data_IF_379031437889
#
_entry.id   IF_379031437889
#
_cell.length_a   1.000
_cell.length_b   1.000
_cell.length_c   1.000
_cell.angle_alpha   90.00
_cell.angle_beta   90.00
_cell.angle_gamma   90.00
#
_symmetry.space_group_name_H-M   'P 1'
#
loop_
_entity.id
_entity.type
_entity.pdbx_description
1 polymer ?
#
# COMPACT_ATOMS: atom_id res chain seq x y z
N UNK A 1 6.86 17.98 -3.89
CA UNK A 1 5.26 17.82 -4.67
C UNK A 1 5.97 16.42 -5.01
N UNK A 2 7.03 15.69 -6.23
CA UNK A 2 6.96 14.85 -6.58
C UNK A 2 7.22 13.60 -5.78
N UNK A 3 8.24 13.64 -4.60
CA UNK A 3 8.12 12.11 -3.77
C UNK A 3 7.06 12.10 -2.58
N UNK A 4 6.16 13.09 -2.73
CA UNK A 4 5.23 13.00 -1.88
C UNK A 4 3.63 12.43 -2.12
N UNK A 5 3.68 12.56 -3.98
CA UNK A 5 2.45 12.43 -4.67
C UNK A 5 2.56 12.05 -5.68
N UNK A 6 3.73 11.29 -6.12
CA UNK A 6 3.74 10.06 -7.64
C UNK A 6 3.31 9.16 -6.62
N UNK A 7 2.23 8.41 -8.14
CA UNK A 7 1.84 7.89 -7.26
C UNK A 7 1.75 6.33 -8.40
N UNK A 8 0.36 5.58 -9.12
CA UNK A 8 0.84 4.59 -9.49
C UNK A 8 0.66 4.64 -10.59
N UNK A 9 2.18 3.61 -11.42
CA UNK A 9 2.21 3.50 -12.36
C UNK A 9 1.65 2.07 -13.10
N UNK A 10 2.07 1.78 -14.38
CA UNK A 10 1.96 0.34 -14.80
C UNK A 10 3.18 0.36 -15.70
N UNK A 11 4.23 0.55 -15.00
CA UNK A 11 5.67 0.58 -16.47
C UNK A 11 5.88 1.51 -16.94
N UNK A 12 5.32 2.91 -16.53
CA UNK A 12 5.50 4.21 -17.26
C UNK A 12 5.78 4.93 -16.20
N UNK A 13 5.49 6.28 -16.21
CA UNK A 13 5.41 7.71 -16.05
C UNK A 13 4.34 7.48 -14.83
N UNK A 14 4.61 7.73 -13.20
CA UNK A 14 3.94 7.20 -12.48
C UNK A 14 2.68 8.36 -12.60
N UNK A 15 1.78 7.98 -12.01
CA UNK A 15 0.49 8.88 -12.22
C UNK A 15 0.23 9.41 -10.95
N UNK A 16 -0.61 10.78 -10.80
CA UNK A 16 -0.75 11.16 -9.37
C UNK A 16 -2.46 10.10 -9.09
N UNK A 17 -2.46 10.20 -8.06
CA UNK A 17 -4.15 9.39 -6.93
C UNK A 17 -5.11 10.97 -7.68
N UNK A 18 -5.93 10.29 -8.79
CA UNK A 18 -6.56 11.36 -9.00
C UNK A 18 -7.70 11.94 -7.85
N UNK A 19 -7.80 11.17 -6.53
CA UNK A 19 -8.28 11.65 -5.47
C UNK A 19 -7.81 12.57 -4.39
N UNK A 20 -6.13 12.68 -4.61
CA UNK A 20 -5.38 13.11 -3.59
C UNK A 20 -5.20 14.35 -4.11
N UNK A 21 -5.20 14.36 -5.24
CA UNK A 21 -5.12 15.72 -6.28
C UNK A 21 -6.05 16.94 -6.17
N UNK A 22 -7.30 16.03 -6.82
CA UNK A 22 -8.62 16.55 -5.89
C UNK A 22 -8.86 17.28 -4.58
N UNK A 23 -8.12 16.45 -3.48
CA UNK A 23 -8.50 16.99 -2.24
C UNK A 23 -7.17 18.24 -2.21
N UNK A 24 -5.85 17.71 -2.40
CA UNK A 24 -5.17 18.75 -2.26
C UNK A 24 -5.55 20.30 -3.08
N UNK A 25 -5.95 20.18 -4.41
CA UNK A 25 -6.62 21.84 -4.79
C UNK A 25 -8.07 21.93 -3.77
N UNK A 26 -8.49 21.42 -3.38
CA UNK A 26 -9.91 21.75 -2.12
C UNK A 26 -9.49 22.11 -0.87
N UNK A 27 -8.20 21.64 -0.36
CA UNK A 27 -7.71 22.05 0.77
C UNK A 27 -6.55 22.76 0.60
N UNK A 28 -5.74 22.71 0.08
CA UNK A 28 -4.62 23.34 -0.43
C UNK A 28 -3.42 22.87 0.59
N UNK A 29 -3.75 21.46 1.68
CA UNK A 29 -2.79 21.33 2.63
C UNK A 29 -2.56 19.87 1.74
N UNK A 30 -0.85 19.81 2.45
CA UNK A 30 -0.46 18.63 1.95
C UNK A 30 -0.95 17.40 2.91
N UNK A 31 -1.70 16.33 2.51
CA UNK A 31 -2.61 15.24 3.37
C UNK A 31 -2.04 14.26 3.02
N UNK A 32 -2.33 13.22 3.77
CA UNK A 32 -2.17 11.51 3.26
C UNK A 32 -3.37 11.10 2.66
N UNK A 33 -3.84 11.77 1.86
CA UNK A 33 -5.34 11.50 1.03
C UNK A 33 -5.50 9.86 0.87
N UNK A 34 -4.52 9.48 0.18
CA UNK A 34 -4.27 8.12 -0.10
C UNK A 34 -4.46 6.97 0.72
N UNK A 35 -4.44 7.40 1.59
CA UNK A 35 -4.60 6.38 2.60
C UNK A 35 -5.79 6.66 3.30
N UNK A 36 -6.34 7.54 3.48
CA UNK A 36 -7.40 8.32 4.43
C UNK A 36 -8.76 7.59 3.67
N UNK A 37 -8.54 7.90 2.50
CA UNK A 37 -9.77 7.46 1.31
C UNK A 37 -9.94 5.42 1.03
N UNK A 38 -9.16 5.13 1.24
CA UNK A 38 -8.70 3.88 0.74
C UNK A 38 -9.13 2.50 1.49
N UNK A 39 -9.81 2.85 2.41
CA UNK A 39 -10.56 1.76 3.20
C UNK A 39 -9.31 0.92 4.02
N UNK A 40 -8.40 1.35 4.86
CA UNK A 40 -7.23 0.29 5.23
C UNK A 40 -7.81 -0.29 6.27
N UNK A 41 -8.43 -0.76 7.12
CA UNK A 41 -9.18 -1.38 7.66
C UNK A 41 -9.54 -2.67 7.38
N UNK A 42 -10.14 -2.22 6.32
CA UNK A 42 -10.48 -4.11 5.50
C UNK A 42 -9.15 -4.52 5.11
N UNK A 43 -8.47 -3.81 4.21
CA UNK A 43 -7.23 -4.71 3.81
C UNK A 43 -5.81 -5.23 5.17
N UNK A 44 -6.02 -4.47 6.11
CA UNK A 44 -5.31 -4.59 7.26
C UNK A 44 -5.80 -5.94 8.18
N UNK A 45 -7.10 -6.14 8.29
CA UNK A 45 -8.00 -7.34 9.10
C UNK A 45 -7.39 -8.21 7.74
N UNK A 46 -7.60 -8.23 6.59
CA UNK A 46 -7.37 -9.46 5.75
C UNK A 46 -5.60 -10.00 5.85
N UNK A 47 -4.99 -9.08 5.81
CA UNK A 47 -3.90 -9.44 5.81
C UNK A 47 -3.40 -9.42 7.11
N UNK A 48 -3.60 -9.49 8.35
CA UNK A 48 -3.99 -10.09 10.17
C UNK A 48 -4.32 -11.64 9.75
N UNK A 49 -5.26 -11.99 9.41
CA UNK A 49 -6.28 -13.12 9.32
C UNK A 49 -5.19 -14.04 8.58
N UNK A 50 -4.84 -13.82 7.85
CA UNK A 50 -3.81 -14.47 6.83
C UNK A 50 -2.16 -14.61 7.06
N UNK A 51 -1.84 -13.43 8.26
CA UNK A 51 -0.40 -13.85 8.98
C UNK A 51 0.70 -13.71 7.90
N UNK A 52 -0.23 -12.18 7.39
CA UNK A 52 0.93 -11.60 6.03
C UNK A 52 2.49 -11.01 6.60
N UNK A 53 3.64 -11.53 6.32
CA UNK A 53 4.64 -10.90 6.07
C UNK A 53 5.13 -10.03 5.82
N UNK A 54 4.83 -9.07 6.39
CA UNK A 54 4.85 -7.26 6.18
C UNK A 54 6.37 -6.81 5.32
N UNK A 55 7.55 -7.72 5.90
CA UNK A 55 8.83 -7.29 5.40
C UNK A 55 9.04 -7.31 3.97
N UNK A 56 7.81 -8.69 2.93
CA UNK A 56 8.03 -8.96 1.58
C UNK A 56 7.55 -8.02 0.49
N UNK A 57 6.97 -6.44 1.51
CA UNK A 57 6.29 -5.60 0.44
C UNK A 57 7.09 -5.19 0.30
N UNK A 58 8.14 -4.60 0.41
CA UNK A 58 9.39 -3.77 0.08
C UNK A 58 10.03 -3.93 -1.07
N UNK A 59 9.75 -5.15 -1.97
CA UNK A 59 10.57 -5.44 -3.56
C UNK A 59 9.34 -7.12 -3.82
N UNK A 60 8.32 -6.78 -3.97
CA UNK A 60 7.54 -7.80 -3.89
C UNK A 60 7.78 -8.38 -5.27
N UNK A 61 7.95 -9.84 -5.78
CA UNK A 61 8.02 -10.13 -7.19
C UNK A 61 7.07 -11.25 -7.37
N UNK A 62 5.87 -11.25 -8.04
CA UNK A 62 4.33 -12.13 -8.64
C UNK A 62 4.79 -12.48 -9.88
N UNK A 63 3.93 -13.47 -10.51
CA UNK A 63 3.49 -13.98 -11.43
C UNK A 63 2.59 -13.13 -11.77
N UNK A 64 2.64 -13.22 -13.29
CA UNK A 64 1.34 -12.62 -13.88
C UNK A 64 0.25 -13.00 -13.77
N UNK A 65 -0.32 -14.35 -13.32
CA UNK A 65 -1.34 -14.71 -12.72
C UNK A 65 -1.84 -13.68 -11.61
N UNK A 66 -1.18 -13.02 -11.06
CA UNK A 66 -1.32 -12.41 -9.26
C UNK A 66 -2.01 -11.22 -10.29
N UNK A 67 -1.33 -10.61 -11.64
CA UNK A 67 -2.20 -9.18 -12.15
C UNK A 67 -3.47 -9.29 -12.93
N UNK A 68 -3.97 -10.82 -13.33
CA UNK A 68 -4.74 -10.99 -14.38
C UNK A 68 -5.91 -12.02 -13.27
N UNK A 69 -5.70 -12.35 -11.75
CA UNK A 69 -6.69 -12.85 -11.38
C UNK A 69 -7.46 -12.04 -10.68
N UNK A 70 -8.90 -11.74 -11.28
CA UNK A 70 -10.12 -10.95 -10.49
C UNK A 70 -11.17 -12.19 -9.99
N UNK A 71 -10.19 -13.18 -9.62
CA UNK A 71 -11.17 -14.19 -8.97
C UNK A 71 -11.69 -13.93 -7.61
N UNK A 72 -12.65 -13.33 -6.54
CA UNK A 72 -13.24 -13.12 -5.68
C UNK A 72 -12.95 -13.76 -4.70
N UNK A 73 -12.92 -14.86 -5.20
CA UNK A 73 -12.79 -16.30 -4.06
C UNK A 73 -11.36 -16.26 -3.54
N UNK A 74 -10.30 -16.02 -4.63
CA UNK A 74 -9.02 -16.39 -4.45
C UNK A 74 -7.99 -15.11 -4.55
N UNK A 75 -8.67 -13.86 -3.81
CA UNK A 75 -8.06 -12.58 -4.02
C UNK A 75 -7.22 -13.31 -2.67
N UNK A 76 -6.15 -12.69 -2.89
CA UNK A 76 -4.62 -12.78 -1.96
C UNK A 76 -4.28 -11.27 -1.44
N UNK A 77 -3.88 -11.26 -0.24
CA UNK A 77 -3.30 -9.61 0.12
C UNK A 77 -2.40 -8.54 -0.69
N UNK A 78 -1.54 -9.65 -2.13
CA UNK A 78 -0.50 -8.68 -2.80
C UNK A 78 -2.19 -8.35 -3.85
N UNK A 79 -3.14 -8.65 -4.27
CA UNK A 79 -3.95 -7.99 -4.92
C UNK A 79 -4.63 -7.43 -4.56
N UNK A 80 -4.90 -7.07 -3.30
CA UNK A 80 -5.96 -5.88 -3.03
C UNK A 80 -4.95 -4.84 -2.66
N UNK A 81 -3.61 -5.46 -1.86
CA UNK A 81 -2.55 -4.10 -1.89
C UNK A 81 -2.33 -3.44 -3.58
N UNK A 82 -2.36 -4.26 -4.44
CA UNK A 82 -2.23 -3.66 -5.88
C UNK A 82 -3.35 -2.45 -6.69
N UNK A 83 -4.64 -3.45 -6.53
CA UNK A 83 -5.93 -2.79 -6.40
C UNK A 83 -5.97 -1.36 -5.96
N UNK A 84 -5.87 -1.31 -4.71
CA UNK A 84 -6.07 -0.50 -3.73
C UNK A 84 -4.90 0.66 -3.73
N UNK A 85 -4.03 0.28 -4.36
CA UNK A 85 -2.78 1.11 -5.33
C UNK A 85 -2.07 1.56 -3.86
N UNK A 86 -2.00 0.47 -3.02
CA UNK A 86 -1.25 0.38 -2.09
C UNK A 86 0.53 0.15 -2.30
N UNK A 87 0.46 -0.69 -2.96
CA UNK A 87 1.53 -1.20 -4.00
C UNK A 87 1.45 -0.91 -5.40
N UNK A 88 2.71 -0.52 -6.28
CA UNK A 88 2.24 -0.34 -7.44
C UNK A 88 3.08 -1.31 -8.73
N UNK A 89 3.13 -1.04 -9.78
CA UNK A 89 4.23 -2.24 -10.70
C UNK A 89 5.25 -1.25 -10.44
N UNK A 90 6.24 -1.47 -10.85
CA UNK A 90 7.26 -0.92 -10.85
C UNK A 90 8.73 -1.78 -12.14
N UNK A 91 8.26 -2.84 -12.38
CA UNK A 91 9.54 -3.41 -13.06
C UNK A 91 8.53 -4.97 -13.56
N UNK A 92 8.82 -4.97 -15.01
CA UNK A 92 8.26 -6.46 -15.42
C UNK A 92 9.71 -7.03 -16.24
N UNK A 93 9.76 -8.04 -15.52
CA UNK A 93 10.63 -9.24 -16.63
C UNK A 93 9.87 -10.56 -16.77
N UNK A 94 11.03 -11.34 -18.07
CA UNK A 94 10.17 -12.60 -18.57
C UNK A 94 11.64 -13.28 -18.61
N UNK A 95 11.64 -14.40 -17.49
CA UNK A 95 12.29 -15.46 -17.96
C UNK A 95 11.65 -16.65 -18.30
N UNK A 96 12.10 -17.09 -19.44
CA UNK A 96 12.05 -18.54 -19.69
C UNK A 96 10.73 -18.63 -20.20
N UNK A 97 9.57 -17.43 -20.75
CA UNK A 97 8.18 -17.51 -20.82
C UNK A 97 7.68 -17.53 -20.05
N UNK A 98 8.18 -17.30 -18.66
CA UNK A 98 7.18 -16.53 -17.34
C UNK A 98 7.40 -15.27 -17.23
N UNK A 99 6.41 -14.17 -17.27
CA UNK A 99 6.22 -13.40 -16.69
C UNK A 99 6.20 -13.06 -14.85
N UNK A 100 6.95 -12.47 -15.01
CA UNK A 100 7.13 -11.71 -13.45
C UNK A 100 7.14 -10.37 -13.43
N UNK A 101 6.42 -9.45 -12.73
CA UNK A 101 6.25 -8.46 -11.96
C UNK A 101 6.35 -8.38 -10.64
N UNK A 102 7.76 -6.70 -10.72
CA UNK A 102 7.83 -6.44 -9.33
C UNK A 102 7.05 -5.42 -8.53
N UNK A 103 6.87 -5.11 -7.72
CA UNK A 103 5.32 -5.25 -6.41
C UNK A 103 6.21 -3.64 -5.51
N UNK A 104 6.37 -2.47 -5.31
CA UNK A 104 6.71 -1.78 -4.38
C UNK A 104 5.53 -0.81 -3.90
N UNK A 105 5.76 -0.02 -2.75
CA UNK A 105 4.81 1.12 -2.07
C UNK A 105 5.21 1.84 -3.64
N UNK A 106 4.22 3.10 -3.50
CA UNK A 106 4.47 3.86 -4.89
C UNK A 106 5.45 5.05 -4.22
N UNK A 107 5.55 5.60 -3.21
CA UNK A 107 6.04 6.62 -2.55
C UNK A 107 6.38 6.30 -1.14
N UNK A 108 7.38 6.90 -0.49
CA UNK A 108 7.56 6.69 0.92
C UNK A 108 6.59 7.11 2.17
N UNK A 109 5.94 7.73 1.79
CA UNK A 109 4.48 8.17 2.43
C UNK A 109 3.66 7.13 2.56
N UNK A 110 3.00 6.88 1.52
CA UNK A 110 2.16 5.70 1.80
C UNK A 110 2.70 4.54 2.40
N UNK A 111 4.16 4.04 2.03
CA UNK A 111 4.61 2.80 2.71
C UNK A 111 5.09 3.03 5.08
N UNK A 112 5.28 4.47 5.04
CA UNK A 112 5.24 4.71 6.23
C UNK A 112 3.79 4.91 7.11
N UNK A 113 2.58 5.73 6.25
CA UNK A 113 1.89 5.40 7.00
C UNK A 113 1.10 3.88 6.82
N UNK A 114 0.92 3.06 6.12
CA UNK A 114 0.59 1.85 5.85
C UNK A 114 1.28 0.96 6.62
N UNK A 115 2.52 1.07 7.21
CA UNK A 115 3.37 0.20 8.40
C UNK A 115 3.14 0.78 9.98
N UNK A 116 2.73 1.98 9.84
CA UNK A 116 2.27 2.50 11.26
C UNK A 116 0.80 2.11 11.87
N UNK A 117 0.19 1.95 10.41
CA UNK A 117 -1.72 1.95 10.73
C UNK A 117 -1.30 0.17 10.98
N UNK A 118 -0.44 -0.39 10.62
CA UNK A 118 -0.13 -2.34 10.58
C UNK A 118 -0.07 -2.23 12.16
N UNK A 119 0.95 -1.68 12.22
CA UNK A 119 1.86 -2.01 13.57
C UNK A 119 0.87 -1.36 14.84
N UNK A 120 0.18 -0.31 14.56
CA UNK A 120 -0.97 0.07 15.69
C UNK A 120 -2.44 -1.15 15.77
N UNK A 121 -2.62 -2.09 15.11
CA UNK A 121 -3.26 -3.01 14.74
C UNK A 121 -3.30 -3.97 15.34
N UNK A 122 -1.48 -4.11 15.12
CA UNK A 122 -1.13 -5.66 15.95
C UNK A 122 -0.82 -5.02 17.29
N UNK A 123 -0.28 -3.85 17.88
CA UNK A 123 -0.41 -3.28 18.95
C UNK A 123 -1.82 -3.29 19.76
N UNK A 124 -2.58 -4.09 20.10
CA UNK A 124 -4.10 -3.96 21.00
C UNK A 124 -3.81 -2.68 21.54
N UNK A 125 -2.67 -2.36 22.29
CA UNK A 125 -3.26 -1.13 23.22
C UNK A 125 -2.55 -0.06 23.07
N UNK A 126 -3.10 0.58 22.87
CA UNK A 126 -3.29 2.36 22.31
C UNK A 126 -3.47 2.78 23.94
N UNK A 127 -3.74 2.42 25.16
CA UNK A 127 -3.46 2.76 26.40
C UNK A 127 -2.05 3.40 26.80
N UNK A 128 -0.89 2.04 26.56
CA UNK A 128 0.35 2.09 26.96
C UNK A 128 1.23 2.87 26.50
N UNK A 129 0.95 3.62 25.26
CA UNK A 129 1.38 4.63 24.78
C UNK A 129 1.21 5.86 24.99
N UNK A 130 0.12 6.37 25.63
CA UNK A 130 0.00 7.87 26.56
C UNK A 130 0.60 7.70 27.79
N UNK A 131 0.90 6.24 28.81
CA UNK A 131 1.10 6.31 29.66
C UNK A 131 2.15 6.79 29.98
N UNK A 132 2.95 6.11 29.25
CA UNK A 132 4.85 6.15 29.13
C UNK A 132 4.95 7.57 28.30
N UNK A 133 4.35 7.76 27.96
CA UNK A 133 4.77 9.34 27.11
C UNK A 133 4.19 10.88 28.56
N UNK A 134 3.67 10.67 29.36
CA UNK A 134 3.40 11.51 30.82
C UNK A 134 4.49 10.98 31.61
N UNK A 135 5.37 10.10 31.25
CA UNK A 135 6.09 9.70 32.52
C UNK A 135 7.74 10.46 31.68
N UNK A 136 7.63 10.98 31.18
CA UNK A 136 8.86 11.61 30.51
C UNK A 136 8.78 13.08 30.83
#
# INVERSE_FOLDING_TARGET
MRHWYTGYSWLGEPVYNPFDVLLYLAEKSFCAYWFETGTPSLLIKVMLERKYYMPKLSNLNVGEELIGSFDLDAITPENLLLQTGYLTIVDKSTEIGDIRYTLRFPNKEVQMRFNNYFLNYLVEDYHKKWENKSLL
#
